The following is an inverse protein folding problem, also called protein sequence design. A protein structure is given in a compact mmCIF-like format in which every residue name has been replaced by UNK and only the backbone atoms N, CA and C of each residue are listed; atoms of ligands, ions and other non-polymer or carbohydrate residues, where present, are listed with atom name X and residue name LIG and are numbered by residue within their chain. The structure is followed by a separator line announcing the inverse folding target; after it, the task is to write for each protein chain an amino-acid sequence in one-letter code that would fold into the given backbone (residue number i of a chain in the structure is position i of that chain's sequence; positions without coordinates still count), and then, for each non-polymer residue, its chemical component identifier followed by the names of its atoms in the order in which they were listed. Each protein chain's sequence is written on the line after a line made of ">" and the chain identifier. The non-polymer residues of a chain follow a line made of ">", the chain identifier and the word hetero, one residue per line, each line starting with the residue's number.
data_IF_079514928854
#
_entry.id   IF_079514928854
#
_cell.length_a   1.000
_cell.length_b   1.000
_cell.length_c   1.000
_cell.angle_alpha   90.00
_cell.angle_beta   90.00
_cell.angle_gamma   90.00
#
_symmetry.space_group_name_H-M   'P 1'
#
loop_
_entity.id
_entity.type
_entity.pdbx_description
1 polymer ?
#
# COMPACT_ATOMS: atom_id res chain seq x y z
N UNK A 1 -21.58 -15.94 3.19
CA UNK A 1 -20.09 -16.58 3.03
C UNK A 1 -19.44 -15.56 2.04
N UNK A 2 -18.22 -15.50 3.33
CA UNK A 2 -17.30 -14.83 2.92
C UNK A 2 -16.52 -15.39 1.84
N UNK A 3 -16.16 -14.60 0.58
CA UNK A 3 -15.24 -14.95 -0.28
C UNK A 3 -13.71 -15.44 0.02
N UNK A 4 -13.31 -16.42 0.37
CA UNK A 4 -12.13 -17.08 0.46
C UNK A 4 -11.35 -16.18 -0.55
N UNK A 5 -9.89 -15.56 -0.14
CA UNK A 5 -9.36 -14.93 -0.95
C UNK A 5 -8.87 -15.97 -2.19
N UNK A 6 -8.90 -15.44 -3.37
CA UNK A 6 -8.17 -16.42 -4.53
C UNK A 6 -6.69 -16.00 -4.70
N UNK A 7 -6.28 -17.31 -3.90
CA UNK A 7 -4.77 -17.21 -3.35
C UNK A 7 -3.59 -16.79 -5.03
N UNK A 8 -4.58 -17.44 -5.94
CA UNK A 8 -3.63 -16.91 -7.51
C UNK A 8 -4.11 -15.72 -7.85
N UNK A 9 -5.12 -14.91 -6.97
CA UNK A 9 -5.49 -13.28 -7.69
C UNK A 9 -4.44 -12.92 -6.69
N UNK A 10 -3.91 -13.09 -5.68
CA UNK A 10 -3.36 -12.08 -4.35
C UNK A 10 -2.01 -12.94 -4.42
N UNK A 11 -1.56 -13.94 -5.29
CA UNK A 11 -0.01 -13.96 -5.55
C UNK A 11 0.59 -13.47 -6.71
N UNK A 12 -0.16 -12.38 -7.86
CA UNK A 12 -0.22 -11.60 -8.62
C UNK A 12 0.21 -10.67 -8.29
N UNK A 13 -0.01 -10.00 -6.92
CA UNK A 13 0.39 -8.98 -6.44
C UNK A 13 2.07 -9.18 -6.18
N UNK A 14 2.73 -10.15 -6.41
CA UNK A 14 4.19 -10.41 -5.51
C UNK A 14 5.00 -9.70 -6.27
N UNK A 15 5.90 -9.15 -5.91
CA UNK A 15 6.86 -8.56 -7.24
C UNK A 15 7.47 -7.39 -6.91
N UNK A 16 7.78 -6.54 -8.14
CA UNK A 16 8.60 -4.93 -7.94
C UNK A 16 7.36 -3.77 -8.64
N UNK A 17 7.17 -3.04 -8.16
CA UNK A 17 6.43 -2.35 -8.47
C UNK A 17 7.10 -0.74 -8.71
N UNK A 18 6.36 0.24 -9.36
CA UNK A 18 6.79 1.59 -9.42
C UNK A 18 5.58 2.84 -9.66
N UNK A 19 5.73 3.54 -9.26
CA UNK A 19 4.72 4.69 -9.37
C UNK A 19 5.12 5.93 -8.56
N UNK A 20 3.61 6.35 -7.99
CA UNK A 20 4.06 7.82 -7.21
C UNK A 20 3.31 7.79 -5.98
N UNK A 21 4.03 8.98 -4.84
CA UNK A 21 3.22 8.84 -3.82
C UNK A 21 2.24 10.91 -3.56
N UNK A 22 1.76 11.02 -3.19
CA UNK A 22 1.55 12.40 -2.93
C UNK A 22 0.71 12.36 -1.35
N UNK A 23 0.66 13.10 -1.00
CA UNK A 23 0.31 14.04 0.68
C UNK A 23 -0.50 15.14 0.37
N UNK A 24 -2.16 15.18 0.48
CA UNK A 24 -2.90 15.94 0.42
C UNK A 24 -2.47 17.12 1.16
N UNK A 25 -2.16 17.32 2.32
CA UNK A 25 -1.75 17.97 3.48
C UNK A 25 -0.94 18.87 3.03
N UNK A 26 0.10 18.24 2.82
CA UNK A 26 1.14 19.46 2.82
C UNK A 26 1.69 19.64 0.93
N UNK A 27 0.98 18.65 0.27
CA UNK A 27 1.30 18.58 -1.02
C UNK A 27 2.06 18.61 -1.87
N UNK A 28 3.32 18.32 -0.51
CA UNK A 28 4.40 16.68 -1.09
C UNK A 28 4.23 15.59 -2.23
N UNK A 29 4.93 15.10 -2.83
CA UNK A 29 4.83 14.01 -4.14
C UNK A 29 5.99 13.51 -4.50
N UNK A 30 6.08 12.57 -5.21
CA UNK A 30 7.34 12.18 -5.37
C UNK A 30 7.53 10.51 -6.40
N UNK A 31 8.14 9.88 -6.57
CA UNK A 31 8.51 8.41 -7.03
C UNK A 31 8.19 8.14 -5.91
N UNK A 32 7.90 6.73 -6.21
CA UNK A 32 7.41 5.35 -4.89
C UNK A 32 7.45 4.42 -5.76
N UNK A 33 8.60 3.33 -5.20
CA UNK A 33 8.79 2.01 -5.71
C UNK A 33 8.17 1.18 -4.19
N UNK A 34 7.89 0.03 -4.89
CA UNK A 34 7.15 -1.11 -3.92
C UNK A 34 7.55 -2.30 -3.79
N UNK A 35 7.51 -3.42 -3.39
CA UNK A 35 7.86 -4.78 -3.15
C UNK A 35 7.14 -5.25 -2.84
N UNK A 36 5.94 -6.27 -2.68
CA UNK A 36 5.21 -6.89 -2.28
C UNK A 36 5.59 -8.58 -2.34
N UNK A 37 5.34 -8.80 -1.11
CA UNK A 37 5.64 -10.27 -1.04
C UNK A 37 3.77 -11.03 -0.01
N UNK A 38 3.23 -11.62 -0.49
CA UNK A 38 2.31 -12.64 -0.35
C UNK A 38 3.18 -13.46 0.84
N UNK A 39 2.40 -13.45 2.42
CA UNK A 39 3.07 -14.08 3.60
C UNK A 39 1.84 -15.28 4.06
N UNK A 40 0.94 -15.45 3.63
CA UNK A 40 -0.11 -16.44 3.51
C UNK A 40 -1.24 -16.15 2.96
N UNK A 41 -2.31 -16.46 3.19
CA UNK A 41 -3.65 -16.73 2.64
C UNK A 41 -4.46 -15.21 2.34
N UNK A 42 -4.42 -14.41 3.20
CA UNK A 42 -5.19 -12.95 3.54
C UNK A 42 -4.12 -11.97 3.50
N UNK A 43 -2.30 -12.32 3.99
CA UNK A 43 -1.43 -11.58 4.37
C UNK A 43 -0.80 -11.11 3.10
N UNK A 44 -0.21 -9.67 3.29
CA UNK A 44 0.22 -9.24 2.24
C UNK A 44 1.94 -8.13 3.09
N UNK A 45 2.93 -8.68 2.52
CA UNK A 45 3.80 -7.58 3.42
C UNK A 45 4.48 -6.61 1.92
N UNK A 46 4.09 -5.36 2.46
CA UNK A 46 4.52 -4.14 1.36
C UNK A 46 5.19 -3.40 1.82
N UNK A 47 6.60 -3.27 0.67
CA UNK A 47 8.15 -2.67 1.64
C UNK A 47 7.72 -1.30 0.15
N UNK A 48 7.41 -0.34 0.37
CA UNK A 48 7.90 1.06 -0.32
C UNK A 48 9.19 1.77 0.27
N UNK A 49 9.53 2.51 -0.92
CA UNK A 49 10.60 3.39 -1.31
C UNK A 49 10.81 4.48 -2.30
N UNK A 50 10.93 5.63 -1.47
CA UNK A 50 10.70 7.00 -1.91
C UNK A 50 11.66 7.49 -1.63
N UNK A 51 10.92 9.44 -2.01
CA UNK A 51 11.66 10.33 -1.88
C UNK A 51 10.63 11.56 -1.46
N UNK A 52 11.28 12.02 -0.24
CA UNK A 52 10.65 13.96 0.60
C UNK A 52 11.47 14.54 -0.04
N UNK A 53 11.13 15.86 -0.47
CA UNK A 53 11.06 17.01 -1.08
C UNK A 53 12.49 16.90 -2.03
N UNK A 54 12.12 15.53 -3.26
CA UNK A 54 12.98 15.43 -4.21
C UNK A 54 14.08 14.54 -3.86
N UNK A 55 14.90 14.65 -2.33
CA UNK A 55 16.04 14.36 -1.78
C UNK A 55 16.27 13.76 -0.62
N UNK A 56 15.62 13.52 -0.48
CA UNK A 56 15.14 13.05 0.93
C UNK A 56 14.48 11.32 1.40
N UNK A 57 15.50 10.38 0.90
CA UNK A 57 15.37 8.94 1.18
C UNK A 57 13.96 8.36 2.00
N UNK A 58 12.91 8.19 2.01
CA UNK A 58 12.38 7.20 2.95
C UNK A 58 11.96 5.98 2.60
N UNK A 59 11.83 4.95 3.40
CA UNK A 59 11.56 3.40 3.20
C UNK A 59 10.52 2.91 4.36
N UNK A 60 9.35 2.52 3.66
CA UNK A 60 8.49 2.30 4.79
C UNK A 60 7.72 0.46 4.55
N UNK A 61 7.65 -0.25 5.75
CA UNK A 61 7.16 -1.60 5.76
C UNK A 61 6.07 -1.86 6.43
N UNK A 62 5.20 -2.28 5.94
CA UNK A 62 3.95 -2.14 6.22
C UNK A 62 3.14 -4.14 6.17
N UNK A 63 2.78 -4.41 6.77
CA UNK A 63 1.46 -5.49 6.91
C UNK A 63 0.31 -5.23 6.33
N UNK A 64 -0.65 -5.78 5.44
CA UNK A 64 -1.68 -5.73 5.26
C UNK A 64 -1.89 -7.02 4.85
N UNK A 65 -3.80 -6.88 5.27
CA UNK A 65 -4.76 -8.17 5.49
C UNK A 65 -5.65 -7.79 3.89
N UNK A 66 -6.28 -9.16 3.83
CA UNK A 66 -7.14 -8.76 3.03
C UNK A 66 -8.88 -9.00 3.53
N UNK A 67 -9.10 -8.01 2.64
CA UNK A 67 -10.96 -7.83 3.41
C UNK A 67 -12.02 -7.74 2.99
N UNK A 68 -11.40 -8.26 1.23
CA UNK A 68 -12.54 -8.27 0.04
C UNK A 68 -11.55 -8.44 -0.96
N UNK A 69 -12.37 -10.10 -1.49
CA UNK A 69 -12.14 -10.05 -2.91
C UNK A 69 -12.94 -10.22 -3.98
N UNK A 70 -13.45 -9.62 -4.63
CA UNK A 70 -15.03 -9.52 -5.67
C UNK A 70 -14.58 -9.00 -7.05
N UNK A 71 -15.06 -9.72 -7.82
CA UNK A 71 -15.34 -9.14 -9.56
C UNK A 71 -13.57 -9.02 -10.02
N UNK A 72 -12.25 -9.61 -9.53
CA UNK A 72 -11.16 -9.41 -9.57
C UNK A 72 -10.56 -7.76 -9.18
N UNK A 73 -11.66 -7.29 -8.18
CA UNK A 73 -10.60 -6.55 -7.42
C UNK A 73 -10.81 -6.93 -5.48
N UNK A 74 -9.41 -6.88 -5.15
CA UNK A 74 -8.75 -6.95 -4.01
C UNK A 74 -8.91 -6.23 -3.33
N UNK A 75 -9.23 -5.89 -1.91
CA UNK A 75 -9.93 -4.85 -1.28
C UNK A 75 -8.29 -5.53 0.13
N UNK A 76 -7.50 -4.94 0.72
CA UNK A 76 -6.68 -4.85 1.93
C UNK A 76 -6.69 -3.59 2.62
N UNK A 77 -6.50 -4.11 4.03
CA UNK A 77 -6.06 -2.66 4.96
C UNK A 77 -5.38 -3.21 6.16
N UNK A 78 -4.70 -1.92 6.21
CA UNK A 78 -3.77 -2.37 7.96
C UNK A 78 -3.37 -0.91 8.09
N UNK A 79 -2.78 -1.37 9.11
CA UNK A 79 -2.28 -0.03 9.97
C UNK A 79 -1.06 -0.24 10.93
N UNK A 80 -0.14 0.57 11.53
CA UNK A 80 1.51 1.26 11.45
C UNK A 80 1.43 2.01 12.85
N UNK A 81 1.89 1.56 13.90
CA UNK A 81 2.08 3.06 14.90
C UNK A 81 3.48 3.34 13.93
N UNK A 82 3.71 4.54 14.33
CA UNK A 82 4.50 5.16 13.76
C UNK A 82 5.34 6.38 14.82
N UNK A 83 4.94 6.28 15.77
CA UNK A 83 5.30 6.81 17.57
C UNK A 83 4.79 7.96 17.42
N UNK A 84 4.60 8.75 18.69
CA UNK A 84 4.33 9.75 19.23
C UNK A 84 4.51 11.18 17.39
N UNK A 85 5.67 11.12 17.17
CA UNK A 85 5.61 11.88 16.25
C UNK A 85 4.88 11.83 15.10
N UNK A 86 4.48 10.91 13.89
CA UNK A 86 4.14 10.37 12.86
C UNK A 86 2.34 9.52 13.25
N UNK A 87 2.31 9.00 14.30
CA UNK A 87 0.76 8.52 15.13
C UNK A 87 0.71 7.05 14.36
N UNK A 88 -0.66 7.21 14.51
CA UNK A 88 -1.15 6.15 13.71
C UNK A 88 -1.77 5.75 11.90
N UNK A 89 -0.60 4.94 11.49
CA UNK A 89 -0.81 5.38 9.77
C UNK A 89 -1.90 3.79 9.79
N UNK A 90 -3.06 4.91 8.79
CA UNK A 90 -4.02 3.57 8.71
C UNK A 90 -3.55 3.64 7.19
N UNK A 91 -4.36 2.39 6.40
CA UNK A 91 -4.24 2.07 4.81
C UNK A 91 -5.52 1.59 4.38
N UNK A 92 -6.11 1.99 3.02
CA UNK A 92 -7.21 1.62 3.35
C UNK A 92 -6.60 1.21 1.30
N UNK A 93 -6.58 -0.09 0.65
CA UNK A 93 -6.12 -0.18 -0.30
C UNK A 93 -6.99 -0.87 -1.50
N UNK A 94 -6.67 -0.47 -2.77
CA UNK A 94 -7.71 -1.15 -3.99
C UNK A 94 -6.62 -1.76 -4.72
N UNK A 95 -6.81 -2.90 -5.17
CA UNK A 95 -5.40 -3.91 -5.90
C UNK A 95 -6.92 -4.05 -7.31
N UNK A 96 -6.48 -3.84 -8.56
CA UNK A 96 -6.82 -4.40 -9.92
C UNK A 96 -6.19 -4.30 -10.56
N UNK A 97 -6.06 -5.33 -11.82
CA UNK A 97 -5.71 -5.34 -13.01
C UNK A 97 -4.06 -4.98 -12.75
N UNK A 98 -3.09 -5.07 -12.35
CA UNK A 98 -2.05 -5.00 -12.39
C UNK A 98 -1.62 -3.07 -11.81
N UNK A 99 -2.71 -2.53 -11.04
CA UNK A 99 -2.63 -1.06 -10.20
C UNK A 99 -2.86 -1.37 -8.93
N UNK A 100 -2.12 -0.81 -8.47
CA UNK A 100 -2.13 -1.23 -6.19
C UNK A 100 -2.40 0.65 -6.00
N UNK A 101 -3.51 0.91 -5.25
CA UNK A 101 -3.89 2.23 -5.04
C UNK A 101 -3.99 2.05 -3.43
N UNK A 102 -3.18 2.42 -2.66
CA UNK A 102 -3.50 2.92 -0.89
C UNK A 102 -3.84 4.04 -0.80
N UNK A 103 -5.00 4.04 -0.18
CA UNK A 103 -5.11 5.45 0.23
C UNK A 103 -4.82 5.36 1.57
N UNK A 104 -3.69 6.40 2.40
CA UNK A 104 -3.05 6.58 3.54
C UNK A 104 -4.03 8.10 4.07
N UNK A 105 -4.13 7.41 5.93
CA UNK A 105 -4.32 8.66 6.85
C UNK A 105 -3.51 8.56 8.01
N UNK A 106 -3.86 9.69 9.00
CA UNK A 106 -3.10 9.94 10.39
C UNK A 106 -4.20 11.06 10.82
N UNK A 107 -3.71 11.50 11.71
CA UNK A 107 -4.14 12.87 12.62
C UNK A 107 -3.50 13.65 11.82
N UNK A 108 -2.74 13.61 11.19
CA UNK A 108 -1.54 14.26 10.81
C UNK A 108 -1.55 15.02 9.27
N UNK A 109 -1.62 13.64 8.73
CA UNK A 109 -1.55 13.67 7.02
C UNK A 109 -2.44 12.23 6.61
N UNK A 110 -3.00 12.71 5.17
CA UNK A 110 -3.15 12.07 4.59
C UNK A 110 -2.68 11.85 3.00
N UNK A 111 -2.66 10.74 2.16
CA UNK A 111 -2.84 11.13 1.00
C UNK A 111 -2.97 9.80 0.18
N UNK A 112 -2.18 9.12 -1.14
CA UNK A 112 -2.34 8.27 -1.96
C UNK A 112 -0.66 7.98 -2.54
N UNK A 113 -0.47 6.12 -2.26
CA UNK A 113 0.61 5.48 -3.03
C UNK A 113 0.16 4.97 -3.99
N UNK A 114 0.24 5.28 -5.30
CA UNK A 114 -0.03 4.77 -6.65
C UNK A 114 1.16 4.16 -7.27
N UNK A 115 0.97 2.59 -7.41
CA UNK A 115 1.82 2.10 -8.08
C UNK A 115 1.67 0.86 -8.77
N UNK A 116 1.98 0.71 -10.35
CA UNK A 116 1.88 -0.58 -11.13
C UNK A 116 2.96 -1.77 -11.60
N UNK A 117 2.64 -2.87 -11.56
CA UNK A 117 3.55 -4.13 -11.86
C UNK A 117 4.06 -3.38 -12.98
N UNK A 118 5.82 -3.79 -12.70
CA UNK A 118 6.72 -3.32 -14.22
C UNK A 118 6.33 -4.74 -15.50
#
# INVERSE_FOLDING_TARGET
>A
MAAQANAGELENLSGNWAGTWNSEISGHQGPLKAKFTVAGEDVVKARFTGRFFKVVPFKFNVTLNVTSQKDGVTKLSGKEDLGRALGTYHYDVTYKANEFVAKYHTDKDKGVFQVRKK
#
